data_IF_934099372488
#
_entry.id   IF_934099372488
#
_cell.length_a   1.000
_cell.length_b   1.000
_cell.length_c   1.000
_cell.angle_alpha   90.00
_cell.angle_beta   90.00
_cell.angle_gamma   90.00
#
_symmetry.space_group_name_H-M   'P 1'
#
loop_
_entity.id
_entity.type
_entity.pdbx_description
1 polymer ?
#
# COMPACT_ATOMS: atom_id res chain seq x y z
N UNK A 1 30.78 -3.80 -31.91
CA UNK A 1 30.93 -2.13 -30.96
C UNK A 1 29.84 -1.58 -30.33
N UNK A 2 29.15 -1.41 -31.37
CA UNK A 2 27.63 0.00 -30.66
C UNK A 2 27.15 -1.23 -29.54
N UNK A 3 26.92 -2.28 -29.57
CA UNK A 3 26.05 -3.07 -28.86
C UNK A 3 26.22 -3.48 -27.25
N UNK A 4 27.82 -3.64 -27.65
CA UNK A 4 28.24 -3.77 -25.87
C UNK A 4 28.41 -2.44 -25.19
N UNK A 5 28.57 -1.37 -26.02
CA UNK A 5 28.74 0.14 -25.39
C UNK A 5 27.28 0.51 -24.64
N UNK A 6 26.24 0.01 -25.56
CA UNK A 6 24.56 0.71 -24.76
C UNK A 6 24.35 -0.88 -23.79
N UNK A 7 24.96 -1.78 -23.97
CA UNK A 7 24.53 -2.83 -23.01
C UNK A 7 25.44 -2.06 -21.49
N UNK A 8 26.48 -2.20 -21.69
CA UNK A 8 27.54 -1.42 -20.96
C UNK A 8 26.36 0.06 -19.85
N UNK A 9 26.11 0.87 -20.72
CA UNK A 9 25.30 2.19 -20.30
C UNK A 9 24.13 1.83 -19.67
N UNK A 10 23.30 0.52 -20.14
CA UNK A 10 22.11 0.02 -19.24
C UNK A 10 22.35 -0.44 -18.43
N UNK A 11 23.60 -1.23 -17.92
CA UNK A 11 23.71 -1.80 -16.70
C UNK A 11 24.43 -0.82 -15.82
N UNK A 12 25.11 -0.08 -15.84
CA UNK A 12 25.64 1.34 -15.04
C UNK A 12 24.26 1.93 -15.02
N UNK A 13 24.04 2.52 -15.64
CA UNK A 13 22.49 3.11 -14.99
C UNK A 13 21.94 2.34 -14.08
N UNK A 14 21.49 0.58 -14.58
CA UNK A 14 20.37 0.08 -13.33
C UNK A 14 21.76 -0.27 -11.85
N UNK A 15 22.33 -0.56 -11.96
CA UNK A 15 23.67 -0.53 -11.12
C UNK A 15 23.52 0.94 -10.06
N UNK A 16 23.40 2.22 -10.68
CA UNK A 16 23.74 3.20 -10.10
C UNK A 16 22.31 3.67 -9.45
N UNK A 17 20.78 3.00 -10.40
CA UNK A 17 19.58 3.52 -9.85
C UNK A 17 19.62 2.14 -8.23
N UNK A 18 19.91 1.09 -8.49
CA UNK A 18 20.49 0.07 -7.23
C UNK A 18 20.75 0.98 -6.34
N UNK A 19 21.90 1.74 -6.46
CA UNK A 19 22.81 2.09 -5.01
C UNK A 19 22.15 3.44 -4.58
N UNK A 20 21.46 4.08 -5.79
CA UNK A 20 20.05 5.46 -5.09
C UNK A 20 18.91 5.16 -4.28
N UNK A 21 18.42 3.62 -4.67
CA UNK A 21 17.06 3.10 -3.82
C UNK A 21 18.01 2.41 -2.59
N UNK A 22 19.14 1.69 -2.42
CA UNK A 22 19.55 1.17 -2.09
C UNK A 22 19.74 2.43 -0.38
N UNK A 23 20.07 3.51 -1.14
CA UNK A 23 20.70 4.82 -0.49
C UNK A 23 18.95 5.23 0.34
N UNK A 24 18.00 5.30 -0.34
CA UNK A 24 16.83 5.63 0.25
C UNK A 24 16.11 4.87 1.24
N UNK A 25 16.37 3.90 0.88
CA UNK A 25 15.78 2.48 1.93
C UNK A 25 16.31 2.55 3.18
N UNK A 26 17.71 2.81 2.85
CA UNK A 26 18.85 2.96 4.52
C UNK A 26 17.86 4.13 5.08
N UNK A 27 17.79 5.50 4.54
CA UNK A 27 16.73 6.48 5.37
C UNK A 27 15.15 6.60 5.55
N UNK A 28 14.97 5.11 4.99
CA UNK A 28 13.60 4.67 5.89
C UNK A 28 12.45 5.39 4.64
N UNK A 29 13.37 5.55 3.08
CA UNK A 29 12.19 5.81 2.20
C UNK A 29 11.64 4.49 1.35
N UNK A 30 10.45 4.68 1.47
CA UNK A 30 9.66 3.49 0.35
C UNK A 30 9.36 3.62 -0.39
N UNK A 31 8.94 3.12 -1.39
CA UNK A 31 8.19 3.95 -2.75
C UNK A 31 7.32 2.67 -3.27
N UNK A 32 5.73 2.79 -3.21
CA UNK A 32 5.35 2.23 -4.89
C UNK A 32 4.54 2.78 -5.73
N UNK A 33 5.26 2.98 -6.35
CA UNK A 33 5.73 3.54 -7.56
C UNK A 33 4.64 3.12 -9.18
N UNK A 34 3.98 1.62 -8.95
CA UNK A 34 3.40 0.79 -9.54
C UNK A 34 2.20 0.42 -9.38
N UNK A 35 1.88 -0.73 -10.26
CA UNK A 35 0.66 -1.47 -9.61
C UNK A 35 0.79 -2.51 -8.82
N UNK A 36 0.05 -2.98 -7.10
CA UNK A 36 -0.02 -3.51 -6.46
C UNK A 36 -0.19 -4.91 -7.00
N UNK A 37 0.89 -6.06 -7.39
CA UNK A 37 1.20 -6.75 -7.03
C UNK A 37 2.18 -8.23 -6.22
N UNK A 38 2.23 -9.32 -6.44
CA UNK A 38 3.21 -9.99 -5.07
C UNK A 38 4.56 -9.56 -4.77
N UNK A 39 5.05 -9.26 -6.44
CA UNK A 39 6.55 -9.15 -6.21
C UNK A 39 6.99 -7.66 -5.34
N UNK A 40 6.23 -6.95 -5.78
CA UNK A 40 6.31 -4.91 -4.81
C UNK A 40 5.93 -5.52 -3.73
N UNK A 41 4.92 -6.00 -3.40
CA UNK A 41 4.22 -6.35 -2.13
C UNK A 41 5.04 -6.90 -0.96
N UNK A 42 5.90 -8.49 -1.37
CA UNK A 42 6.90 -8.65 -1.24
C UNK A 42 8.30 -8.05 -0.56
N UNK A 43 8.41 -7.20 -1.99
CA UNK A 43 9.61 -6.74 -1.39
C UNK A 43 9.84 -5.60 -0.69
N UNK A 44 8.44 -4.26 -0.28
CA UNK A 44 8.53 -3.89 0.25
C UNK A 44 7.72 -4.15 2.17
N UNK A 45 7.14 -5.45 2.14
CA UNK A 45 7.09 -6.20 2.95
C UNK A 45 8.12 -6.34 3.88
N UNK A 46 9.01 -7.07 2.61
CA UNK A 46 10.69 -7.31 3.60
C UNK A 46 11.41 -6.60 3.83
N UNK A 47 11.23 -5.20 3.59
CA UNK A 47 12.14 -4.17 3.71
C UNK A 47 11.44 -3.54 4.82
N UNK A 48 10.12 -3.37 5.16
CA UNK A 48 9.71 -2.75 6.31
C UNK A 48 10.12 -3.48 7.80
N UNK A 49 9.95 -4.93 7.38
CA UNK A 49 10.22 -5.90 8.68
C UNK A 49 11.51 -5.84 8.75
N UNK A 50 12.39 -5.78 7.80
CA UNK A 50 13.80 -5.45 8.20
C UNK A 50 14.32 -4.09 8.69
N UNK A 51 14.24 -3.26 8.61
CA UNK A 51 14.33 -1.58 8.92
C UNK A 51 13.34 -1.32 10.21
N UNK A 52 12.10 -2.58 10.68
CA UNK A 52 12.11 -2.55 12.17
C UNK A 52 12.57 -2.90 12.92
N UNK A 53 13.09 -4.06 12.63
CA UNK A 53 14.47 -4.67 13.43
C UNK A 53 15.63 -3.81 13.54
N UNK A 54 15.49 -3.70 12.51
CA UNK A 54 17.40 -2.68 12.22
C UNK A 54 16.85 -1.40 13.71
N UNK A 55 15.62 -0.94 13.64
CA UNK A 55 15.36 0.47 14.71
C UNK A 55 13.84 0.80 14.70
N UNK A 56 13.52 -0.15 15.96
CA UNK A 56 11.82 0.10 15.39
C UNK A 56 11.17 1.65 16.58
N UNK A 57 12.00 2.55 16.77
CA UNK A 57 11.70 4.08 17.21
C UNK A 57 11.78 5.19 16.19
N UNK A 58 12.37 4.55 15.05
CA UNK A 58 12.55 5.39 13.59
C UNK A 58 11.75 5.19 12.71
N UNK A 59 10.12 6.27 12.33
CA UNK A 59 9.37 6.24 11.64
C UNK A 59 9.71 5.32 9.98
N UNK A 60 8.89 5.39 9.14
CA UNK A 60 8.69 4.38 7.82
C UNK A 60 8.24 5.59 7.09
N UNK A 61 8.66 5.85 5.65
CA UNK A 61 7.63 6.94 5.05
C UNK A 61 8.00 6.17 3.74
N UNK A 62 6.48 5.96 3.50
CA UNK A 62 6.12 5.52 2.28
C UNK A 62 5.38 6.27 1.33
N UNK A 63 6.07 6.44 -0.01
CA UNK A 63 5.45 6.83 -1.07
C UNK A 63 4.48 6.29 -1.94
N UNK A 64 3.82 6.43 -2.43
CA UNK A 64 2.46 6.15 -3.25
C UNK A 64 1.71 6.85 -4.48
N UNK A 65 2.51 6.21 -5.52
CA UNK A 65 2.01 6.70 -6.58
C UNK A 65 1.55 5.47 -7.42
N UNK A 66 0.63 5.17 -7.73
CA UNK A 66 -0.83 3.13 -7.73
C UNK A 66 -1.84 3.69 -8.27
N UNK A 67 -1.84 2.88 -9.32
CA UNK A 67 -3.25 2.82 -9.66
C UNK A 67 -3.84 1.90 -8.63
N UNK A 68 -3.80 1.14 -8.26
CA UNK A 68 -3.92 0.21 -7.18
C UNK A 68 -3.81 -1.87 -7.92
N UNK A 69 -4.27 -2.49 -7.68
CA UNK A 69 -3.77 -3.57 -8.37
C UNK A 69 -4.42 -4.72 -7.32
N UNK A 70 -3.59 -5.67 -6.97
CA UNK A 70 -3.98 -7.32 -6.51
C UNK A 70 -4.71 -6.90 -5.24
N UNK A 71 -5.73 -7.25 -4.56
CA UNK A 71 -6.52 -7.46 -3.28
C UNK A 71 -5.29 -8.22 -2.18
N UNK A 72 -5.20 -9.14 -2.51
CA UNK A 72 -4.73 -10.44 -1.23
C UNK A 72 -2.77 -9.14 -1.26
N UNK A 73 -2.45 -9.00 -2.30
CA UNK A 73 -0.90 -8.30 -1.78
C UNK A 73 -0.82 -6.65 -1.82
N UNK A 74 -2.04 -6.24 -1.68
CA UNK A 74 -2.39 -4.84 -0.80
C UNK A 74 -2.68 -5.34 0.69
N UNK A 75 -3.60 -6.15 0.68
CA UNK A 75 -4.00 -6.65 2.33
C UNK A 75 -2.41 -6.90 3.23
N UNK A 76 -2.01 -7.95 2.51
CA UNK A 76 -0.64 -8.34 3.11
C UNK A 76 0.39 -7.06 3.56
N UNK A 77 0.43 -6.28 2.12
CA UNK A 77 1.08 -4.94 2.98
C UNK A 77 0.59 -4.49 3.79
N UNK A 78 -0.58 -3.80 3.59
CA UNK A 78 -1.62 -3.25 4.85
C UNK A 78 -1.17 -3.96 6.44
N UNK A 79 -1.12 -5.29 6.56
CA UNK A 79 -1.38 -6.17 7.85
C UNK A 79 0.12 -6.03 8.19
N UNK A 80 1.43 -5.73 7.14
CA UNK A 80 2.22 -5.46 7.71
C UNK A 80 2.95 -4.04 7.72
N UNK A 81 2.16 -3.08 7.61
CA UNK A 81 2.19 -1.66 8.02
C UNK A 81 1.65 -1.82 9.18
N UNK A 82 0.52 -2.37 9.46
CA UNK A 82 0.51 -2.51 11.26
C UNK A 82 0.87 -3.57 12.29
N UNK A 83 1.76 -4.49 11.68
CA UNK A 83 2.42 -5.13 12.53
C UNK A 83 4.13 -4.56 12.72
N UNK A 84 4.63 -3.85 12.35
CA UNK A 84 6.07 -3.07 12.29
C UNK A 84 5.66 -2.54 13.39
N UNK A 85 6.72 -2.29 14.00
CA UNK A 85 7.23 -1.55 15.58
C UNK A 85 7.03 0.41 14.96
N UNK A 86 7.92 0.62 14.28
CA UNK A 86 7.47 1.93 13.48
C UNK A 86 6.12 1.72 13.21
N UNK A 87 5.96 3.75 13.40
CA UNK A 87 4.94 4.36 12.47
C UNK A 87 5.05 4.43 10.88
N UNK A 88 4.14 3.87 9.95
CA UNK A 88 4.47 4.01 8.47
C UNK A 88 3.60 5.33 8.59
N UNK A 89 4.02 6.34 7.99
CA UNK A 89 4.06 7.58 6.99
C UNK A 89 3.70 7.16 5.86
N UNK A 90 1.87 7.22 5.62
CA UNK A 90 2.17 6.80 4.00
C UNK A 90 1.48 8.62 3.16
N UNK A 91 2.85 8.88 2.27
CA UNK A 91 2.58 10.12 1.50
C UNK A 91 2.06 9.66 -0.35
N UNK A 92 0.64 10.86 -0.79
CA UNK A 92 0.30 10.36 -1.68
C UNK A 92 1.67 11.48 -2.82
N UNK A 93 2.06 10.88 -3.84
CA UNK A 93 2.77 11.29 -4.80
C UNK A 93 2.28 11.60 -6.42
N UNK A 94 0.83 12.09 -6.72
CA UNK A 94 0.45 11.87 -7.84
C UNK A 94 -1.10 10.72 -7.78
N UNK A 95 -1.15 9.80 -8.13
CA UNK A 95 -2.50 9.03 -7.62
C UNK A 95 -2.54 7.66 -6.86
N UNK A 96 -3.45 7.90 -5.87
CA UNK A 96 -3.86 6.26 -5.41
C UNK A 96 -4.93 6.35 -5.60
N UNK A 97 -5.19 4.89 -6.55
CA UNK A 97 -6.58 4.22 -6.92
C UNK A 97 -6.53 2.98 -6.25
N UNK A 98 -7.81 2.51 -6.14
CA UNK A 98 -7.97 0.88 -5.81
C UNK A 98 -7.27 0.46 -4.63
N UNK A 99 -6.68 -0.24 -4.65
CA UNK A 99 -5.60 -0.76 -3.38
C UNK A 99 -4.60 0.14 -3.13
N UNK A 100 -4.36 1.13 -3.88
CA UNK A 100 -3.13 2.09 -3.75
C UNK A 100 -3.99 2.91 -2.97
N UNK A 101 -5.13 3.27 -3.10
CA UNK A 101 -5.83 3.83 -2.17
C UNK A 101 -6.14 3.65 -0.52
N UNK A 102 -6.53 2.40 -0.72
CA UNK A 102 -6.22 1.29 0.47
C UNK A 102 -5.14 1.45 1.13
N UNK A 103 -3.97 1.52 0.85
CA UNK A 103 -2.75 1.16 1.35
C UNK A 103 -1.95 2.47 1.95
N UNK A 104 -2.76 3.74 1.20
CA UNK A 104 -2.73 5.41 1.89
C UNK A 104 -3.04 5.50 3.25
N UNK A 105 -4.39 5.13 3.26
CA UNK A 105 -5.53 5.13 4.45
C UNK A 105 -4.96 4.44 5.76
N UNK A 106 -4.19 3.42 5.77
CA UNK A 106 -3.72 2.24 6.07
C UNK A 106 -2.69 3.06 7.34
N UNK A 107 -2.84 3.74 8.35
CA UNK A 107 -2.07 3.77 10.22
C UNK A 107 -3.45 3.60 11.04
N UNK A 108 -3.56 3.36 11.43
CA UNK A 108 -3.65 3.03 13.08
C UNK A 108 -4.14 1.77 13.65
N UNK A 109 -3.18 0.46 14.41
CA UNK A 109 -3.57 -0.26 15.56
C UNK A 109 -4.90 -1.03 15.47
N UNK A 110 -4.21 -2.32 15.03
CA UNK A 110 -4.92 -3.44 15.66
C UNK A 110 -5.23 -4.50 14.65
N UNK A 111 -4.20 -5.76 15.01
CA UNK A 111 -4.03 -7.10 13.94
C UNK A 111 -5.64 -8.19 13.68
N UNK A 112 -6.01 -7.90 12.81
CA UNK A 112 -7.25 -9.04 12.40
C UNK A 112 -6.68 -9.95 11.74
N UNK A 113 -6.83 -11.26 12.54
CA UNK A 113 -6.52 -12.53 12.39
C UNK A 113 -6.03 -13.08 11.05
N UNK A 114 -5.51 -14.18 11.21
CA UNK A 114 -5.31 -14.83 10.07
C UNK A 114 -6.58 -15.57 9.39
N UNK A 115 -5.98 -16.09 8.01
CA UNK A 115 -7.17 -17.07 7.08
C UNK A 115 -6.11 -17.96 6.75
N UNK A 116 -6.98 -19.24 6.78
CA UNK A 116 -6.18 -20.50 6.28
C UNK A 116 -7.12 -21.39 4.73
N UNK A 117 -6.44 -21.33 4.66
CA UNK A 117 -7.44 -22.43 3.47
C UNK A 117 -8.00 -23.67 3.48
N UNK A 118 -8.79 -23.98 2.52
CA UNK A 118 -9.29 -25.05 2.15
C UNK A 118 -10.44 -25.55 1.08
N UNK A 119 -9.85 -26.29 0.17
CA UNK A 119 -10.70 -26.49 -0.89
C UNK A 119 -11.50 -27.23 -1.27
N UNK A 120 -12.49 -26.86 -2.09
CA UNK A 120 -13.56 -27.81 -2.76
C UNK A 120 -15.09 -27.30 -2.14
N UNK A 121 -16.08 -26.62 -2.75
CA UNK A 121 -16.93 -26.44 -2.63
C UNK A 121 -17.38 -24.76 -3.18
N UNK A 122 -16.39 -24.38 -4.21
CA UNK A 122 -15.54 -23.30 -4.71
C UNK A 122 -16.40 -22.27 -4.92
N UNK A 123 -17.40 -22.02 -5.30
CA UNK A 123 -17.69 -20.86 -6.03
C UNK A 123 -18.63 -20.20 -5.01
N UNK A 124 -19.17 -20.93 -3.81
CA UNK A 124 -19.90 -20.17 -3.15
C UNK A 124 -19.32 -19.52 -1.61
N UNK A 125 -18.17 -20.57 -1.74
CA UNK A 125 -17.25 -20.02 -0.48
C UNK A 125 -16.19 -19.13 -1.21
N UNK A 126 -16.07 -18.71 -2.33
CA UNK A 126 -15.23 -17.75 -2.93
C UNK A 126 -16.17 -16.60 -2.76
N UNK A 127 -17.29 -16.47 -3.56
CA UNK A 127 -17.95 -15.41 -3.52
C UNK A 127 -18.57 -14.83 -1.96
N UNK A 128 -18.48 -15.70 -0.79
CA UNK A 128 -18.53 -15.42 0.19
C UNK A 128 -17.02 -14.65 0.67
N UNK A 129 -16.23 -15.13 0.88
CA UNK A 129 -15.30 -14.75 1.00
C UNK A 129 -14.87 -13.54 0.57
N UNK A 130 -14.95 -13.37 -0.63
CA UNK A 130 -15.27 -12.07 -1.60
C UNK A 130 -15.83 -10.80 -0.80
N UNK A 131 -17.21 -11.08 -0.30
CA UNK A 131 -17.89 -10.54 0.35
C UNK A 131 -17.46 -9.85 1.93
N UNK A 132 -16.72 -10.87 2.54
CA UNK A 132 -16.06 -11.21 3.74
C UNK A 132 -14.67 -9.72 3.49
N UNK A 133 -13.98 -10.09 2.67
CA UNK A 133 -13.02 -9.36 2.26
C UNK A 133 -13.51 -8.10 2.05
N UNK A 134 -14.41 -7.31 1.21
CA UNK A 134 -15.03 -6.30 0.60
C UNK A 134 -15.37 -6.07 2.12
N UNK A 135 -16.06 -6.45 2.54
CA UNK A 135 -16.52 -5.98 4.10
C UNK A 135 -15.57 -5.23 5.18
N UNK A 136 -14.56 -6.09 5.06
CA UNK A 136 -13.05 -6.34 6.42
C UNK A 136 -12.41 -4.63 5.49
N UNK A 137 -12.12 -4.63 4.17
CA UNK A 137 -12.03 -3.15 3.31
C UNK A 137 -12.67 -2.09 4.03
N UNK A 138 -14.39 -2.03 3.48
CA UNK A 138 -15.46 -1.13 4.15
C UNK A 138 -14.91 -0.46 5.88
N UNK A 139 -14.70 -1.71 6.54
CA UNK A 139 -14.42 -1.55 7.47
C UNK A 139 -13.49 -0.61 8.23
N UNK A 140 -12.46 -0.76 7.39
CA UNK A 140 -10.91 -0.05 7.29
C UNK A 140 -11.22 1.40 7.43
N UNK A 141 -11.50 1.65 6.11
CA UNK A 141 -12.36 2.91 5.47
C UNK A 141 -13.37 3.56 6.47
N UNK A 142 -14.51 2.65 7.09
CA UNK A 142 -14.95 3.37 8.20
C UNK A 142 -14.82 3.67 9.24
N UNK A 143 -13.60 3.30 10.03
CA UNK A 143 -12.95 3.36 11.08
C UNK A 143 -11.74 4.98 11.01
N UNK A 144 -11.11 4.43 9.52
CA UNK A 144 -10.42 6.13 9.12
C UNK A 144 -11.35 7.31 8.69
N UNK A 145 -12.41 7.16 8.20
CA UNK A 145 -12.70 8.24 8.09
C UNK A 145 -14.11 8.68 8.63
N UNK A 146 -14.30 8.20 9.30
CA UNK A 146 -15.62 8.36 10.52
C UNK A 146 -16.47 8.48 9.85
N UNK A 147 -17.03 8.00 8.36
CA UNK A 147 -18.35 7.79 7.72
C UNK A 147 -19.10 6.45 8.17
N UNK A 148 -20.64 6.65 8.24
CA UNK A 148 -21.10 5.55 8.29
C UNK A 148 -20.84 4.63 7.50
N UNK A 149 -20.81 3.05 7.97
CA UNK A 149 -20.69 2.13 6.93
C UNK A 149 -21.24 2.01 5.28
N UNK A 150 -22.63 2.57 5.56
CA UNK A 150 -23.86 2.69 4.46
C UNK A 150 -23.02 3.72 3.52
N UNK A 151 -22.50 4.90 3.91
CA UNK A 151 -22.01 5.68 3.27
C UNK A 151 -20.96 5.53 2.31
N UNK A 152 -19.34 4.96 3.01
CA UNK A 152 -19.02 3.95 2.61
C UNK A 152 -18.64 3.03 1.26
N UNK A 153 -20.00 1.87 1.89
CA UNK A 153 -19.76 0.91 1.18
C UNK A 153 -21.06 1.71 0.00
N UNK A 154 -21.67 2.41 -0.01
CA UNK A 154 -22.10 2.48 -1.58
C UNK A 154 -20.98 3.72 -2.46
N UNK A 155 -19.83 4.26 -1.69
CA UNK A 155 -19.07 5.20 -2.43
C UNK A 155 -17.89 4.23 -3.47
N UNK A 156 -17.69 2.62 -1.94
CA UNK A 156 -16.76 1.78 -3.18
C UNK A 156 -17.68 0.98 -4.15
N UNK A 157 -18.72 1.07 -4.37
CA UNK A 157 -19.51 0.64 -6.09
C UNK A 157 -19.34 1.82 -7.20
N UNK A 158 -18.75 2.70 -6.67
CA UNK A 158 -18.65 3.41 -7.76
C UNK A 158 -17.22 4.31 -7.86
N UNK A 159 -16.47 4.43 -9.35
CA UNK A 159 -15.45 4.95 -9.53
C UNK A 159 -15.46 6.65 -8.87
N UNK A 160 -14.81 6.70 -7.90
CA UNK A 160 -14.81 7.82 -7.24
C UNK A 160 -13.67 9.07 -7.21
N UNK A 161 -13.32 10.06 -7.73
CA UNK A 161 -11.99 10.50 -7.72
C UNK A 161 -12.00 11.67 -7.35
N UNK A 162 -11.30 11.74 -6.40
CA UNK A 162 -11.44 12.84 -5.41
C UNK A 162 -9.73 13.84 -5.61
N UNK A 163 -9.67 15.07 -5.60
CA UNK A 163 -8.91 16.17 -5.25
C UNK A 163 -8.38 15.64 -3.90
N UNK A 164 -6.96 15.82 -3.73
CA UNK A 164 -6.43 16.13 -2.30
C UNK A 164 -6.89 16.94 -1.19
N UNK A 165 -7.54 17.92 -1.84
CA UNK A 165 -8.24 18.69 -0.65
C UNK A 165 -10.24 18.04 -0.10
N UNK A 166 -10.74 17.24 -1.62
CA UNK A 166 -11.59 16.15 -1.15
C UNK A 166 -11.70 15.44 -0.11
N UNK A 167 -10.36 14.67 -0.44
CA UNK A 167 -9.58 13.62 0.00
C UNK A 167 -9.26 13.67 1.48
N UNK A 168 -9.01 15.02 2.15
CA UNK A 168 -9.12 15.29 3.39
C UNK A 168 -9.95 15.87 4.08
N UNK A 169 -10.95 16.48 3.45
CA UNK A 169 -12.43 16.37 3.55
C UNK A 169 -13.26 15.37 4.20
N UNK A 170 -13.00 13.91 3.00
CA UNK A 170 -13.55 12.74 3.21
C UNK A 170 -12.90 12.50 4.95
N UNK A 171 -11.77 12.30 4.98
CA UNK A 171 -10.99 11.93 5.78
C UNK A 171 -10.16 10.51 5.21
N UNK A 172 -9.71 10.51 4.01
CA UNK A 172 -8.63 9.81 3.49
C UNK A 172 -7.44 10.10 3.65
N UNK A 173 -6.82 11.31 4.10
CA UNK A 173 -5.77 11.96 4.95
C UNK A 173 -5.93 13.05 5.17
N UNK A 174 -5.01 13.03 6.44
CA UNK A 174 -4.88 13.48 7.44
C UNK A 174 -4.49 15.03 7.03
N UNK A 175 -3.69 15.25 6.16
CA UNK A 175 -2.83 17.01 5.43
C UNK A 175 -2.50 16.59 4.17
N UNK A 176 -2.94 18.05 3.60
CA UNK A 176 -2.73 18.52 2.20
C UNK A 176 -1.18 19.25 2.03
N UNK A 177 -0.45 18.68 1.22
CA UNK A 177 0.70 19.65 1.76
C UNK A 177 0.44 21.02 0.61
N UNK A 178 0.39 22.17 0.63
CA UNK A 178 0.36 23.11 0.05
C UNK A 178 1.55 24.14 -0.18
N UNK A 179 1.96 24.47 -0.99
CA UNK A 179 3.09 25.58 -1.46
C UNK A 179 2.52 27.01 -0.69
#
# INVERSE_FOLDING_TARGET
MVFQKYLFEVLERKMQLGLTYNRLYRERLLFLGQEVDSEISNQLIGLMIYLSMENDTQDLYLFINSPGGWVIPGVALYDTMQFVQPDVQTICMGSAASMGSFILVGVIHQPAGSFSEVATGEFILEVGELLKLRETLTRVYVQRTGKPFWVVSEDMERDIFMSATEAQAYGIVDLVAVE
#
